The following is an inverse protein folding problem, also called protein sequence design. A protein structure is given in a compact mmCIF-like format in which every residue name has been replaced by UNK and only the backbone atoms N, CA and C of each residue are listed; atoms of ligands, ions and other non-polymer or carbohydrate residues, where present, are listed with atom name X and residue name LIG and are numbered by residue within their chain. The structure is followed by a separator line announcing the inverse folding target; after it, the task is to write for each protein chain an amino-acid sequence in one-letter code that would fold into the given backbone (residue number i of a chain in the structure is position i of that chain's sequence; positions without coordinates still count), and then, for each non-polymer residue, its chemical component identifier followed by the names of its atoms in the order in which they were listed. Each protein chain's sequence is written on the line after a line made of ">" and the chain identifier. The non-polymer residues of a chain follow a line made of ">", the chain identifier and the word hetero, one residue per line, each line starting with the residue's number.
data_IF_109978026261
#
_entry.id   IF_109978026261
#
_cell.length_a   1.000
_cell.length_b   1.000
_cell.length_c   1.000
_cell.angle_alpha   90.00
_cell.angle_beta   90.00
_cell.angle_gamma   90.00
#
_symmetry.space_group_name_H-M   'P 1'
#
loop_
_entity.id
_entity.type
_entity.pdbx_description
1 polymer ?
#
# COMPACT_ATOMS: atom_id res chain seq x y z
N UNK A 1 -7.46 -18.94 27.90
CA UNK A 1 -6.98 -20.14 27.53
C UNK A 1 -7.22 -20.27 25.72
N UNK A 2 -8.33 -19.07 25.39
CA UNK A 2 -8.32 -19.58 23.68
C UNK A 2 -7.51 -18.70 22.78
N UNK A 3 -6.34 -17.32 23.21
CA UNK A 3 -5.68 -16.90 22.24
C UNK A 3 -4.53 -17.90 22.23
N UNK A 4 -3.71 -18.62 23.34
CA UNK A 4 -2.36 -19.58 22.71
C UNK A 4 -3.00 -20.72 22.06
N UNK A 5 -4.25 -21.00 21.96
CA UNK A 5 -4.45 -22.52 21.58
C UNK A 5 -4.59 -21.80 19.56
N UNK A 6 -5.12 -20.29 19.61
CA UNK A 6 -5.84 -20.06 18.30
C UNK A 6 -3.91 -20.10 17.41
N UNK A 7 -3.14 -19.03 18.36
CA UNK A 7 -1.64 -18.52 17.78
C UNK A 7 -0.89 -20.51 17.98
N UNK A 8 -1.02 -21.60 18.39
CA UNK A 8 -0.87 -22.17 18.37
C UNK A 8 -0.95 -23.08 16.75
N UNK A 9 -2.04 -23.21 16.73
CA UNK A 9 -3.28 -23.51 15.80
C UNK A 9 -2.35 -23.01 14.04
N UNK A 10 -2.62 -21.16 14.48
CA UNK A 10 -2.04 -20.74 13.51
C UNK A 10 -0.76 -20.97 13.10
N UNK A 11 0.06 -21.38 13.96
CA UNK A 11 1.53 -21.61 13.70
C UNK A 11 1.93 -22.78 13.23
N UNK A 12 1.24 -24.01 13.46
CA UNK A 12 1.12 -25.51 12.88
C UNK A 12 0.42 -25.35 11.75
N UNK A 13 -0.55 -24.52 10.95
CA UNK A 13 -1.10 -24.24 9.57
C UNK A 13 0.15 -23.87 8.79
N UNK A 14 0.90 -22.74 9.29
CA UNK A 14 1.94 -21.94 8.54
C UNK A 14 3.05 -22.71 8.33
N UNK A 15 3.21 -24.17 9.19
CA UNK A 15 3.83 -24.48 9.19
C UNK A 15 4.04 -26.16 7.90
N UNK A 16 2.99 -26.15 8.01
CA UNK A 16 2.51 -27.38 7.11
C UNK A 16 2.01 -26.60 5.45
N UNK A 17 2.14 -25.59 5.67
CA UNK A 17 1.97 -24.59 4.05
C UNK A 17 3.37 -24.68 3.55
N UNK A 18 4.65 -24.09 4.32
CA UNK A 18 5.60 -24.36 4.08
C UNK A 18 6.60 -25.96 3.77
N UNK A 19 6.02 -26.39 4.49
CA UNK A 19 6.47 -28.22 4.11
C UNK A 19 5.99 -28.55 3.23
N UNK A 20 4.98 -27.94 2.81
CA UNK A 20 3.89 -28.20 1.12
C UNK A 20 4.30 -28.13 0.51
N UNK A 21 5.10 -26.46 0.31
CA UNK A 21 5.61 -25.86 -0.33
C UNK A 21 7.06 -26.51 -0.81
N UNK A 22 7.36 -26.58 -0.28
CA UNK A 22 9.23 -27.52 -0.02
C UNK A 22 9.28 -28.51 -0.83
N UNK A 23 8.42 -29.52 -0.39
CA UNK A 23 8.02 -30.98 -0.88
C UNK A 23 7.34 -30.60 -2.60
N UNK A 24 6.85 -29.85 -2.85
CA UNK A 24 6.05 -30.22 -3.94
C UNK A 24 7.41 -29.20 -5.02
N UNK A 25 8.36 -28.19 -4.63
CA UNK A 25 9.31 -27.73 -5.06
C UNK A 25 10.36 -28.90 -5.67
N UNK A 26 10.55 -29.90 -4.69
CA UNK A 26 11.58 -30.89 -4.47
C UNK A 26 11.15 -31.87 -5.11
N UNK A 27 9.95 -32.03 -5.33
CA UNK A 27 9.22 -33.28 -6.23
C UNK A 27 9.03 -32.94 -7.79
N UNK A 28 8.89 -31.26 -8.14
CA UNK A 28 9.04 -30.91 -9.34
C UNK A 28 10.43 -30.97 -9.80
N UNK A 29 11.86 -30.64 -8.65
CA UNK A 29 12.65 -30.67 -9.20
C UNK A 29 13.42 -31.80 -9.85
N UNK A 30 13.18 -33.11 -8.94
CA UNK A 30 13.64 -34.28 -9.04
C UNK A 30 13.04 -34.72 -10.86
N UNK A 31 11.54 -34.55 -10.56
CA UNK A 31 10.77 -34.60 -11.82
C UNK A 31 11.60 -34.22 -13.22
N UNK A 32 11.88 -32.83 -13.14
CA UNK A 32 12.23 -32.12 -13.83
C UNK A 32 13.98 -32.95 -14.38
N UNK A 33 14.83 -33.03 -13.23
CA UNK A 33 15.89 -33.58 -13.89
C UNK A 33 15.87 -35.18 -14.26
N UNK A 34 14.65 -35.87 -13.99
CA UNK A 34 14.34 -37.36 -14.77
C UNK A 34 14.22 -36.92 -15.93
N UNK A 35 13.21 -36.27 -16.46
CA UNK A 35 12.41 -35.72 -18.00
C UNK A 35 14.10 -35.04 -18.51
N UNK A 36 14.83 -34.21 -18.05
CA UNK A 36 15.43 -33.10 -18.82
C UNK A 36 16.93 -32.85 -18.16
N UNK A 37 17.14 -34.34 -17.83
CA UNK A 37 18.64 -34.37 -17.03
C UNK A 37 19.16 -33.08 -16.32
N UNK A 38 20.36 -32.59 -17.10
CA UNK A 38 20.67 -31.04 -16.92
C UNK A 38 20.62 -29.65 -17.04
N UNK A 39 19.37 -29.80 -17.64
CA UNK A 39 18.48 -28.77 -18.06
C UNK A 39 17.47 -28.48 -16.74
N UNK A 40 17.32 -29.41 -15.70
CA UNK A 40 15.72 -29.88 -15.09
C UNK A 40 15.91 -28.96 -14.09
N UNK A 41 16.93 -28.49 -13.20
CA UNK A 41 17.06 -27.70 -12.03
C UNK A 41 16.18 -26.28 -12.97
N UNK A 42 16.87 -25.32 -14.47
CA UNK A 42 17.14 -24.28 -14.70
C UNK A 42 15.16 -23.98 -15.31
N UNK A 43 14.71 -25.65 -15.75
CA UNK A 43 13.68 -25.25 -16.36
C UNK A 43 12.80 -25.59 -14.86
N UNK A 44 12.70 -26.31 -13.83
CA UNK A 44 12.19 -25.96 -12.48
C UNK A 44 11.75 -25.23 -12.19
N UNK A 45 13.20 -24.22 -11.98
CA UNK A 45 13.17 -22.92 -11.54
C UNK A 45 12.46 -21.74 -12.25
N UNK A 46 12.48 -21.39 -13.63
CA UNK A 46 11.94 -20.88 -14.59
C UNK A 46 10.49 -21.01 -14.36
N UNK A 47 9.82 -22.38 -14.29
CA UNK A 47 8.62 -22.44 -14.25
C UNK A 47 8.39 -22.49 -12.86
N UNK A 48 8.97 -22.24 -11.72
CA UNK A 48 8.34 -22.08 -10.80
C UNK A 48 8.07 -20.65 -10.55
N UNK A 49 9.43 -19.69 -11.23
CA UNK A 49 8.81 -18.02 -11.33
C UNK A 49 7.45 -18.11 -11.94
N UNK A 50 6.95 -18.98 -13.19
CA UNK A 50 6.39 -18.41 -14.33
C UNK A 50 5.01 -19.42 -13.35
N UNK A 51 4.80 -20.10 -12.66
CA UNK A 51 3.29 -20.41 -11.86
C UNK A 51 3.52 -20.02 -10.70
N UNK A 52 4.76 -18.91 -10.20
CA UNK A 52 4.11 -17.85 -8.65
C UNK A 52 3.63 -16.53 -9.53
N UNK A 53 4.12 -16.09 -10.52
CA UNK A 53 3.08 -15.14 -11.29
C UNK A 53 2.16 -15.12 -11.90
N UNK A 54 1.89 -16.48 -12.69
CA UNK A 54 0.88 -16.69 -12.55
C UNK A 54 -0.45 -16.95 -11.63
N UNK A 55 -0.38 -17.61 -10.70
CA UNK A 55 -0.51 -17.44 -9.20
C UNK A 55 -1.19 -15.95 -8.98
N UNK A 56 -0.36 -15.20 -8.63
CA UNK A 56 -0.08 -14.05 -8.44
C UNK A 56 -1.47 -13.03 -8.99
N UNK A 57 -1.40 -13.04 -10.46
CA UNK A 57 -1.95 -12.71 -11.50
C UNK A 57 -3.89 -13.38 -11.49
N UNK A 58 -3.99 -14.32 -11.22
CA UNK A 58 -5.36 -14.85 -10.45
C UNK A 58 -5.57 -14.54 -9.46
N UNK A 59 -5.10 -14.09 -8.69
CA UNK A 59 -5.46 -13.79 -7.11
C UNK A 59 -6.09 -12.61 -7.54
N UNK A 60 -5.08 -11.55 -8.03
CA UNK A 60 -5.11 -10.13 -8.25
C UNK A 60 -6.66 -10.01 -9.01
N UNK A 61 -7.18 -10.87 -10.42
CA UNK A 61 -8.19 -11.08 -11.06
C UNK A 61 -9.04 -10.88 -10.60
N UNK A 62 -8.70 -12.41 -9.14
CA UNK A 62 -10.17 -12.68 -8.49
C UNK A 62 -10.44 -10.95 -7.32
N UNK A 63 -9.58 -10.41 -6.91
CA UNK A 63 -9.79 -9.31 -5.96
C UNK A 63 -10.66 -8.18 -7.12
N UNK A 64 -10.23 -8.48 -8.41
CA UNK A 64 -10.98 -7.28 -9.74
C UNK A 64 -12.10 -7.56 -9.69
N UNK A 65 -12.54 -9.13 -9.98
CA UNK A 65 -14.16 -9.72 -10.41
C UNK A 65 -15.00 -9.67 -9.16
N UNK A 66 -13.86 -9.68 -7.44
CA UNK A 66 -14.74 -9.49 -6.40
C UNK A 66 -15.25 -8.08 -6.37
N UNK A 67 -14.64 -7.17 -6.60
CA UNK A 67 -14.94 -5.53 -6.45
C UNK A 67 -16.17 -5.28 -7.39
N UNK A 68 -15.75 -5.67 -9.14
CA UNK A 68 -16.88 -5.58 -10.04
C UNK A 68 -18.34 -5.84 -9.12
N UNK A 69 -18.79 -7.43 -8.70
CA UNK A 69 -19.38 -8.17 -7.95
C UNK A 69 -19.95 -7.15 -6.99
N UNK A 70 -19.05 -6.09 -6.20
CA UNK A 70 -19.36 -5.69 -5.42
C UNK A 70 -19.94 -4.03 -5.40
N UNK A 71 -19.60 -4.20 -6.86
CA UNK A 71 -20.08 -2.93 -7.07
C UNK A 71 -18.86 -1.51 -6.81
N UNK A 72 -18.47 -1.82 -6.72
CA UNK A 72 -16.97 -0.98 -6.24
C UNK A 72 -16.20 -0.63 -7.24
N UNK A 73 -15.81 0.58 -7.56
CA UNK A 73 -14.75 1.52 -8.65
C UNK A 73 -13.47 0.74 -8.92
N UNK A 74 -12.96 0.57 -9.67
CA UNK A 74 -11.68 -0.10 -9.86
C UNK A 74 -10.80 1.21 -9.93
N UNK A 75 -9.61 1.40 -9.41
CA UNK A 75 -8.80 2.55 -9.57
C UNK A 75 -7.67 2.30 -10.16
N UNK A 76 -7.20 1.08 -9.53
CA UNK A 76 -5.89 0.99 -10.19
C UNK A 76 -5.74 -0.73 -9.78
N UNK A 77 -4.81 -1.63 -10.74
CA UNK A 77 -4.38 -2.82 -10.77
C UNK A 77 -3.09 -2.78 -10.78
N UNK A 78 -2.16 -3.98 -10.04
CA UNK A 78 -1.02 -3.70 -10.22
C UNK A 78 -0.68 -5.31 -10.20
N UNK A 79 0.42 -6.36 -11.04
CA UNK A 79 0.72 -7.58 -11.10
C UNK A 79 2.16 -7.39 -11.10
N UNK A 80 3.21 -7.48 -10.08
CA UNK A 80 4.89 -7.18 -10.58
C UNK A 80 5.06 -5.25 -10.54
N UNK A 81 5.91 -5.56 -11.44
CA UNK A 81 6.02 -3.43 -12.13
C UNK A 81 5.14 -3.16 -13.13
N UNK A 82 4.01 -4.08 -13.44
CA UNK A 82 3.00 -3.65 -14.43
C UNK A 82 1.61 -2.61 -13.44
N UNK A 83 1.40 -1.63 -13.78
CA UNK A 83 0.19 -1.30 -12.72
C UNK A 83 -0.88 -0.57 -14.32
N UNK A 84 -2.08 -1.00 -14.14
CA UNK A 84 -2.91 -0.40 -15.06
C UNK A 84 -3.91 0.76 -14.05
N UNK A 85 -3.79 1.73 -14.24
CA UNK A 85 -4.31 2.63 -13.21
C UNK A 85 -5.58 3.54 -14.30
N UNK A 86 -6.51 3.91 -13.18
CA UNK A 86 -7.71 5.08 -14.25
C UNK A 86 -7.23 6.28 -13.81
N UNK A 87 -7.37 6.70 -15.10
CA UNK A 87 -7.39 8.46 -14.74
C UNK A 87 -8.68 9.19 -15.55
N UNK A 88 -8.80 9.97 -15.60
CA UNK A 88 -9.77 10.91 -16.02
C UNK A 88 -10.65 10.22 -17.62
N UNK A 89 -9.75 10.04 -18.34
CA UNK A 89 -10.40 8.89 -19.66
C UNK A 89 -9.78 8.36 -19.74
N UNK A 90 -10.53 6.71 -19.06
CA UNK A 90 -10.28 5.53 -19.41
C UNK A 90 -9.01 5.04 -18.30
N UNK A 91 -8.16 4.01 -19.04
CA UNK A 91 -7.05 3.63 -18.32
C UNK A 91 -5.55 3.47 -19.10
N UNK A 92 -4.50 3.60 -18.10
CA UNK A 92 -3.43 3.78 -18.61
C UNK A 92 -2.66 3.20 -17.75
N UNK A 93 -1.90 2.54 -18.89
CA UNK A 93 -0.40 1.38 -18.34
C UNK A 93 0.58 2.17 -18.09
N UNK A 94 0.95 1.79 -16.46
CA UNK A 94 2.29 2.31 -16.28
C UNK A 94 3.08 1.33 -15.42
N UNK A 95 4.35 1.72 -15.34
CA UNK A 95 5.35 0.97 -14.46
C UNK A 95 4.41 1.81 -12.87
N UNK A 96 4.62 1.03 -12.02
CA UNK A 96 4.89 1.24 -10.50
C UNK A 96 5.97 1.55 -9.65
N UNK A 97 6.14 2.69 -9.53
CA UNK A 97 7.59 3.52 -9.14
C UNK A 97 8.44 2.96 -8.03
N UNK A 98 7.63 2.61 -7.05
CA UNK A 98 8.27 2.46 -5.60
C UNK A 98 8.07 1.27 -5.01
N UNK A 99 7.82 0.31 -5.63
CA UNK A 99 8.34 -0.90 -4.82
C UNK A 99 9.14 -2.64 -5.67
N UNK A 100 9.93 -2.88 -5.28
CA UNK A 100 10.50 -4.63 -5.78
C UNK A 100 10.04 -5.13 -5.01
N UNK A 101 9.28 -5.29 -3.69
CA UNK A 101 9.60 -6.89 -3.00
C UNK A 101 8.23 -6.95 -1.93
N UNK A 102 7.09 -5.95 -1.62
CA UNK A 102 6.09 -6.61 -0.57
C UNK A 102 5.02 -6.24 -0.82
N UNK A 103 4.69 -6.35 -2.34
CA UNK A 103 3.19 -6.99 -2.78
C UNK A 103 3.70 -7.81 -4.35
N UNK A 104 3.40 -8.92 -4.30
CA UNK A 104 3.34 -9.50 -5.59
C UNK A 104 2.15 -9.20 -7.11
N UNK A 105 0.98 -8.03 -6.16
CA UNK A 105 0.39 -8.21 -6.83
C UNK A 105 -0.92 -7.02 -5.78
N UNK A 106 -1.38 -5.96 -6.76
CA UNK A 106 -2.95 -5.70 -5.39
C UNK A 106 -4.09 -5.00 -6.30
N UNK A 107 -5.31 -4.91 -5.94
CA UNK A 107 -6.12 -4.18 -6.53
C UNK A 107 -6.70 -3.62 -5.61
N UNK A 108 -6.48 -1.95 -6.31
CA UNK A 108 -7.22 -0.94 -5.44
C UNK A 108 -8.54 -0.73 -6.00
N UNK A 109 -9.44 -0.23 -5.02
CA UNK A 109 -11.15 -0.14 -4.83
C UNK A 109 -11.66 1.07 -4.47
N UNK A 110 -12.05 1.98 -4.96
CA UNK A 110 -12.97 2.86 -3.91
C UNK A 110 -14.39 2.80 -4.17
N UNK A 111 -14.64 2.94 -2.79
CA UNK A 111 -16.34 3.09 -3.06
C UNK A 111 -17.05 4.23 -3.34
N UNK A 112 -18.21 4.05 -4.29
CA UNK A 112 -18.95 5.08 -5.05
C UNK A 112 -20.01 5.16 -4.22
N UNK A 113 -20.82 4.13 -2.97
CA UNK A 113 -21.62 4.46 -2.47
C UNK A 113 -21.18 3.36 -0.78
N UNK A 114 -21.48 4.24 0.06
CA UNK A 114 -20.90 4.25 1.37
C UNK A 114 -22.43 2.35 2.05
N UNK A 115 -23.29 2.39 1.17
CA UNK A 115 -24.12 1.60 1.50
C UNK A 115 -23.86 0.26 1.62
N UNK A 116 -24.14 -0.57 2.96
CA UNK A 116 -23.46 -2.56 2.87
C UNK A 116 -21.86 -2.17 2.58
N UNK A 117 -21.15 -1.06 2.93
CA UNK A 117 -19.59 -1.22 2.37
C UNK A 117 -19.10 -2.62 3.03
N UNK A 118 -19.07 -2.81 4.21
CA UNK A 118 -18.32 -4.62 4.39
C UNK A 118 -18.95 -5.62 3.29
N UNK A 119 -19.90 -5.84 3.12
CA UNK A 119 -20.51 -6.86 2.19
C UNK A 119 -19.86 -6.50 0.88
N UNK A 120 -19.63 -5.55 0.34
CA UNK A 120 -19.08 -5.01 -0.67
C UNK A 120 -17.94 -5.32 -1.17
N UNK A 121 -16.91 -5.18 0.07
CA UNK A 121 -15.05 -5.24 0.34
C UNK A 121 -15.30 -6.21 0.69
N UNK A 122 -16.41 -7.13 1.48
CA UNK A 122 -16.26 -8.61 1.63
C UNK A 122 -16.12 -9.48 0.21
N UNK A 123 -16.79 -9.26 -1.01
CA UNK A 123 -16.50 -9.69 -2.48
C UNK A 123 -15.60 -9.52 -2.88
N UNK A 124 -15.14 -8.11 -2.48
CA UNK A 124 -13.54 -7.61 -3.26
C UNK A 124 -12.66 -8.85 -2.59
N UNK A 125 -12.74 -9.08 -1.36
CA UNK A 125 -11.80 -9.27 -0.29
C UNK A 125 -11.69 -10.78 -0.65
N UNK A 126 -12.64 -11.79 -0.52
CA UNK A 126 -12.86 -13.14 -1.15
C UNK A 126 -12.57 -13.55 -2.04
N UNK A 127 -12.73 -12.51 -3.07
CA UNK A 127 -12.61 -12.60 -4.73
C UNK A 127 -11.07 -13.44 -5.13
N UNK A 128 -9.44 -13.20 -4.48
CA UNK A 128 -8.60 -12.93 -5.40
C UNK A 128 -8.16 -14.71 -4.29
N UNK A 129 -8.48 -15.13 -3.13
CA UNK A 129 -8.46 -16.39 -2.89
C UNK A 129 -9.44 -17.37 -3.47
N UNK A 130 -10.73 -16.87 -3.45
CA UNK A 130 -11.65 -17.67 -4.12
C UNK A 130 -10.84 -17.96 -5.66
N UNK A 131 -10.43 -17.29 -6.79
CA UNK A 131 -9.72 -17.14 -7.59
C UNK A 131 -8.68 -18.65 -7.81
N UNK A 132 -8.00 -17.97 -6.63
CA UNK A 132 -6.82 -19.40 -6.38
C UNK A 132 -7.67 -20.78 -6.18
N UNK A 133 -8.49 -21.00 -5.09
CA UNK A 133 -9.12 -22.34 -4.61
C UNK A 133 -9.71 -22.95 -6.14
N UNK A 134 -10.42 -22.34 -6.86
CA UNK A 134 -11.12 -22.52 -7.81
C UNK A 134 -10.03 -23.34 -9.26
N UNK A 135 -8.82 -22.03 -9.41
CA UNK A 135 -7.90 -22.17 -10.10
C UNK A 135 -6.75 -23.49 -9.83
N UNK A 136 -6.69 -24.31 -8.80
CA UNK A 136 -6.14 -25.42 -7.91
C UNK A 136 -7.23 -26.06 -8.06
N UNK A 137 -8.44 -26.54 -7.78
CA UNK A 137 -9.33 -27.27 -8.22
C UNK A 137 -9.10 -27.89 -9.93
N UNK A 138 -9.14 -27.00 -10.56
CA UNK A 138 -9.65 -26.86 -11.78
C UNK A 138 -8.38 -27.78 -12.53
N UNK A 139 -6.71 -27.36 -11.87
CA UNK A 139 -5.48 -27.93 -12.55
C UNK A 139 -5.72 -29.05 -11.81
N UNK A 140 -5.91 -29.36 -10.69
CA UNK A 140 -6.26 -30.49 -10.13
C UNK A 140 -7.11 -31.75 -11.03
N UNK A 141 -8.80 -31.56 -11.12
CA UNK A 141 -9.13 -32.15 -11.95
C UNK A 141 -8.62 -32.05 -13.48
N UNK A 142 -8.21 -31.31 -13.92
CA UNK A 142 -7.42 -31.38 -15.74
C UNK A 142 -6.09 -32.26 -15.25
N UNK A 143 -5.24 -32.28 -14.35
CA UNK A 143 -4.38 -33.15 -14.15
C UNK A 143 -4.43 -34.91 -13.74
N UNK A 144 -5.39 -35.24 -13.09
CA UNK A 144 -6.07 -36.02 -12.85
C UNK A 144 -6.80 -36.61 -13.96
N UNK A 145 -7.10 -36.28 -14.73
CA UNK A 145 -8.06 -36.50 -16.12
C UNK A 145 -7.14 -36.81 -17.11
N UNK A 146 -6.25 -36.08 -17.36
CA UNK A 146 -5.01 -36.07 -18.48
C UNK A 146 -3.90 -37.18 -18.12
N UNK A 147 -3.71 -37.34 -16.92
CA UNK A 147 -2.84 -38.58 -16.28
C UNK A 147 -3.24 -39.84 -15.83
N UNK A 148 -2.90 -40.01 -17.59
CA UNK A 148 -3.47 -41.61 -17.67
C UNK A 148 -2.70 -42.31 -16.86
N UNK A 149 -2.95 -43.17 -15.70
CA UNK A 149 -2.20 -44.48 -15.26
C UNK A 149 -1.56 -45.15 -15.84
N UNK A 150 0.07 -45.18 -15.98
CA UNK A 150 0.39 -46.01 -16.80
C UNK A 150 0.77 -46.95 -16.03
N UNK A 151 -0.52 -47.98 -17.01
CA UNK A 151 -0.10 -49.46 -17.10
C UNK A 151 -0.36 -50.06 -16.08
N UNK A 152 -1.14 -50.70 -15.18
CA UNK A 152 -2.37 -51.59 -14.69
C UNK A 152 -0.94 -52.76 -13.75
N UNK A 153 0.63 -51.84 -12.90
CA UNK A 153 1.39 -53.01 -12.38
C UNK A 153 1.52 -51.80 -11.39
N UNK A 154 1.17 -51.34 -10.90
CA UNK A 154 1.32 -50.13 -9.46
C UNK A 154 0.10 -50.48 -8.78
N UNK A 155 -0.66 -51.35 -8.45
CA UNK A 155 -1.68 -51.42 -7.77
C UNK A 155 -1.12 -52.20 -6.55
N UNK A 156 -0.27 -51.41 -5.83
CA UNK A 156 0.55 -51.46 -4.45
C UNK A 156 1.17 -51.04 -3.47
N UNK A 157 0.95 -49.48 -4.23
CA UNK A 157 1.13 -48.56 -3.11
C UNK A 157 0.01 -47.86 -2.88
N UNK A 158 -1.03 -48.04 -1.75
CA UNK A 158 -1.80 -47.42 -0.77
C UNK A 158 -1.74 -45.89 -0.39
N UNK A 159 -0.69 -45.30 -0.98
CA UNK A 159 -0.24 -44.02 -0.82
C UNK A 159 -1.13 -42.97 -1.03
N UNK A 160 -2.10 -42.48 0.09
CA UNK A 160 -2.77 -41.13 -0.52
C UNK A 160 -2.48 -39.93 -0.67
N UNK A 161 -0.61 -39.70 -0.70
CA UNK A 161 0.16 -38.48 -1.10
C UNK A 161 0.50 -37.80 -1.78
N UNK A 162 0.14 -36.58 -2.49
CA UNK A 162 0.00 -35.81 -3.45
C UNK A 162 1.32 -35.82 -4.30
N UNK A 163 2.65 -35.98 -3.85
CA UNK A 163 4.15 -35.91 -4.41
C UNK A 163 4.14 -37.17 -5.45
N UNK A 164 3.86 -38.57 -4.21
CA UNK A 164 3.71 -39.72 -5.70
C UNK A 164 3.29 -39.30 -6.73
N UNK A 165 2.29 -38.79 -7.11
CA UNK A 165 1.11 -38.23 -8.00
C UNK A 165 2.06 -37.64 -8.80
N UNK A 166 2.97 -36.29 -8.27
CA UNK A 166 3.96 -35.48 -9.50
C UNK A 166 5.32 -36.35 -9.85
N UNK A 167 5.38 -37.38 -8.93
CA UNK A 167 6.79 -38.31 -9.38
C UNK A 167 6.21 -39.28 -10.71
N UNK A 168 4.99 -39.85 -10.02
CA UNK A 168 4.48 -40.96 -11.06
C UNK A 168 3.76 -40.07 -12.41
N UNK A 169 3.79 -39.38 -12.27
CA UNK A 169 3.42 -38.19 -13.16
C UNK A 169 3.71 -38.72 -14.83
N UNK A 170 2.93 -39.28 -15.65
CA UNK A 170 4.16 -40.06 -17.01
C UNK A 170 4.29 -39.14 -17.98
N UNK A 171 3.56 -37.81 -18.08
CA UNK A 171 4.23 -36.27 -18.88
C UNK A 171 4.23 -35.76 -17.98
N UNK A 172 5.06 -34.81 -18.52
CA UNK A 172 5.89 -33.23 -18.10
C UNK A 172 4.25 -32.23 -18.05
N UNK A 173 3.53 -32.38 -18.43
CA UNK A 173 2.75 -31.41 -18.29
C UNK A 173 1.66 -31.49 -17.27
N UNK A 174 1.46 -32.74 -17.20
CA UNK A 174 0.50 -33.44 -15.56
C UNK A 174 1.54 -32.67 -14.35
N UNK A 175 2.49 -33.52 -14.23
CA UNK A 175 3.47 -32.21 -13.21
C UNK A 175 3.05 -30.96 -12.91
N UNK A 176 3.76 -30.40 -13.89
CA UNK A 176 3.09 -29.00 -13.95
C UNK A 176 1.77 -28.06 -13.77
N UNK A 177 1.00 -29.44 -14.14
CA UNK A 177 -0.80 -29.31 -13.45
C UNK A 177 -0.89 -29.38 -11.97
N UNK A 178 -0.17 -30.33 -11.34
CA UNK A 178 -0.17 -30.36 -10.08
C UNK A 178 0.18 -29.62 -9.50
N UNK A 179 1.60 -28.99 -9.72
CA UNK A 179 2.08 -28.12 -9.36
C UNK A 179 1.26 -26.90 -9.33
N UNK A 180 0.71 -26.87 -10.75
CA UNK A 180 -0.08 -25.14 -9.86
C UNK A 180 -1.31 -25.38 -9.18
N UNK A 181 -1.54 -26.38 -9.21
CA UNK A 181 -2.60 -27.15 -8.42
C UNK A 181 -2.47 -26.57 -6.72
N UNK A 182 -1.25 -26.96 -6.51
CA UNK A 182 -0.68 -26.87 -5.11
C UNK A 182 -0.28 -25.77 -4.69
N UNK A 183 0.29 -25.19 -5.60
CA UNK A 183 0.78 -23.83 -5.76
C UNK A 183 -0.68 -22.65 -5.31
N UNK A 184 -1.61 -22.47 -6.51
CA UNK A 184 -2.98 -21.68 -6.55
C UNK A 184 -3.80 -22.24 -4.98
N UNK A 185 -4.01 -23.92 -4.76
CA UNK A 185 -4.46 -24.08 -2.95
C UNK A 185 -3.95 -23.12 -1.94
N UNK A 186 -2.41 -23.41 -1.90
CA UNK A 186 -1.21 -22.93 -1.04
C UNK A 186 -1.97 -21.49 -0.86
N UNK A 187 -2.04 -20.65 -2.01
CA UNK A 187 -1.74 -19.14 -2.17
C UNK A 187 -3.31 -18.78 -1.80
N UNK A 188 -4.36 -19.66 -2.11
CA UNK A 188 -5.86 -19.36 -1.39
C UNK A 188 -5.60 -19.37 -0.31
N UNK A 189 -5.75 -20.61 0.57
CA UNK A 189 -5.50 -21.18 1.86
C UNK A 189 -4.40 -20.22 2.70
N UNK A 190 -3.14 -19.58 2.18
CA UNK A 190 -2.78 -18.61 3.31
C UNK A 190 -3.54 -17.78 3.23
N UNK A 191 -4.22 -17.14 2.31
CA UNK A 191 -4.51 -15.55 2.03
C UNK A 191 -5.96 -16.05 3.40
N UNK A 192 -6.76 -16.89 3.31
CA UNK A 192 -7.99 -16.95 4.09
C UNK A 192 -7.36 -16.88 5.62
N UNK A 193 -6.65 -17.95 5.99
CA UNK A 193 -6.20 -17.79 7.42
C UNK A 193 -5.67 -16.45 8.00
N UNK A 194 -6.32 -16.30 8.87
CA UNK A 194 -6.60 -14.65 9.53
C UNK A 194 -5.19 -14.55 10.31
N UNK A 195 -3.39 -14.56 9.26
CA UNK A 195 -2.56 -14.26 9.91
C UNK A 195 -1.91 -12.96 9.40
N UNK A 196 -1.56 -11.90 10.50
CA UNK A 196 -0.82 -10.60 10.66
C UNK A 196 0.13 -10.82 10.37
N UNK A 197 1.01 -10.19 8.82
CA UNK A 197 2.03 -10.05 8.62
C UNK A 197 2.71 -8.76 8.59
N UNK A 198 3.68 -8.12 9.31
CA UNK A 198 4.51 -7.23 9.51
C UNK A 198 3.58 -6.01 10.33
N UNK A 199 2.72 -6.59 10.70
CA UNK A 199 1.64 -5.56 11.11
C UNK A 199 0.35 -5.04 10.43
N UNK A 200 0.75 -5.38 9.00
CA UNK A 200 -0.82 -5.64 7.95
C UNK A 200 -1.19 -6.82 7.96
N UNK A 201 -2.41 -6.75 8.18
CA UNK A 201 -3.48 -8.21 7.68
C UNK A 201 -3.56 -8.41 6.28
N UNK A 202 -3.38 -9.75 6.40
CA UNK A 202 -3.75 -10.51 4.83
C UNK A 202 -5.49 -10.75 4.58
N UNK A 203 -5.77 -11.19 3.51
CA UNK A 203 -6.93 -10.94 3.10
C UNK A 203 -8.34 -11.35 4.13
N UNK A 204 -7.74 -12.66 5.20
CA UNK A 204 -8.18 -13.75 5.79
C UNK A 204 -8.76 -12.84 7.25
N UNK A 205 -7.27 -12.11 7.85
CA UNK A 205 -7.63 -10.75 8.67
C UNK A 205 -8.71 -9.76 8.09
N UNK A 206 -8.61 -9.50 7.48
CA UNK A 206 -9.67 -8.61 6.65
C UNK A 206 -11.26 -9.12 6.77
N UNK A 207 -11.43 -10.01 6.38
CA UNK A 207 -12.78 -10.76 6.22
C UNK A 207 -13.20 -11.19 7.39
N UNK A 208 -11.97 -11.69 8.35
CA UNK A 208 -12.30 -12.33 9.41
C UNK A 208 -12.67 -11.04 10.12
N UNK A 209 -12.44 -9.98 10.13
CA UNK A 209 -12.96 -8.31 11.17
C UNK A 209 -14.04 -8.32 10.41
N UNK A 210 -14.49 -8.70 8.83
CA UNK A 210 -15.58 -8.32 8.53
C UNK A 210 -17.04 -9.48 9.10
N UNK A 211 -16.76 -10.47 9.11
CA UNK A 211 -17.40 -11.89 10.06
C UNK A 211 -17.69 -11.97 11.62
N UNK A 212 -16.86 -11.77 12.54
CA UNK A 212 -16.82 -11.48 13.60
C UNK A 212 -17.76 -10.96 14.16
N UNK A 213 -19.26 -10.44 13.66
CA UNK A 213 -19.75 -9.88 14.25
C UNK A 213 -20.20 -8.47 14.77
N UNK A 214 -21.47 -7.81 15.28
CA UNK A 214 -21.58 -6.60 15.23
C UNK A 214 -20.79 -5.46 16.40
N UNK A 215 -20.38 -6.04 17.06
CA UNK A 215 -19.37 -5.60 17.69
C UNK A 215 -17.99 -5.77 17.90
N UNK A 216 -17.15 -6.15 17.28
CA UNK A 216 -16.42 -6.25 16.44
C UNK A 216 -16.31 -4.95 15.19
N UNK A 217 -17.08 -5.68 14.36
CA UNK A 217 -17.08 -4.60 13.65
C UNK A 217 -17.73 -3.35 13.61
N UNK A 218 -18.26 -2.87 14.46
CA UNK A 218 -18.44 -1.04 14.70
C UNK A 218 -17.14 -0.41 15.00
N UNK A 219 -16.00 -1.57 15.40
CA UNK A 219 -15.25 -1.05 16.21
C UNK A 219 -14.35 -1.06 14.99
N UNK A 220 -14.12 -2.09 14.46
CA UNK A 220 -12.98 -2.35 13.04
C UNK A 220 -13.60 -1.83 11.85
N UNK A 221 -15.13 -1.50 11.35
CA UNK A 221 -15.24 -1.17 10.18
C UNK A 221 -14.92 0.50 10.01
N UNK A 222 -15.25 1.33 10.99
CA UNK A 222 -14.84 2.88 10.93
C UNK A 222 -12.62 2.69 10.61
N UNK A 223 -12.05 2.00 11.04
CA UNK A 223 -10.64 1.73 10.77
C UNK A 223 -10.51 1.16 9.56
N UNK A 224 -11.31 0.24 8.90
CA UNK A 224 -10.96 -0.05 7.39
C UNK A 224 -11.37 1.14 6.17
N UNK A 225 -12.56 1.71 7.01
CA UNK A 225 -13.13 2.99 6.19
C UNK A 225 -12.30 3.73 6.20
N UNK A 226 -11.77 4.43 6.74
CA UNK A 226 -10.61 5.67 6.95
C UNK A 226 -9.19 4.99 6.22
N UNK A 227 -8.87 3.55 6.42
CA UNK A 227 -7.99 4.17 5.25
C UNK A 227 -8.17 3.51 4.18
N UNK A 228 -9.12 2.76 4.07
CA UNK A 228 -9.70 3.11 2.24
C UNK A 228 -9.72 4.45 1.76
N UNK A 229 -10.16 5.26 2.79
CA UNK A 229 -10.28 6.68 2.26
C UNK A 229 -8.78 7.24 2.08
N UNK A 230 -8.15 7.18 2.74
CA UNK A 230 -6.67 7.74 2.84
C UNK A 230 -6.07 7.03 1.50
N UNK A 231 -6.37 5.73 0.93
CA UNK A 231 -5.83 5.34 0.05
C UNK A 231 -6.55 5.44 -1.24
N UNK A 232 -7.53 6.29 -1.46
CA UNK A 232 -8.31 6.71 -2.18
C UNK A 232 -7.75 8.35 -2.71
N UNK A 233 -7.15 8.97 -1.32
CA UNK A 233 -6.79 10.17 -1.39
C UNK A 233 -5.49 10.28 -1.85
N UNK A 234 -4.56 9.72 -1.29
CA UNK A 234 -3.39 9.41 -1.65
C UNK A 234 -3.12 9.00 -2.86
N UNK A 235 -4.06 7.74 -3.72
CA UNK A 235 -3.73 7.88 -4.98
C UNK A 235 -4.60 9.06 -6.04
N UNK A 236 -5.42 9.94 -5.41
CA UNK A 236 -6.00 10.85 -6.46
C UNK A 236 -4.85 11.53 -6.18
N UNK A 237 -3.99 12.31 -4.95
CA UNK A 237 -2.51 12.99 -5.04
C UNK A 237 -1.95 12.22 -6.49
N UNK A 238 -1.32 11.30 -6.38
CA UNK A 238 -0.36 10.19 -7.17
C UNK A 238 -0.69 10.53 -8.43
N UNK A 239 -2.33 10.71 -8.73
CA UNK A 239 -2.67 10.62 -10.15
C UNK A 239 -2.87 11.75 -10.33
N UNK A 240 -2.23 13.42 -9.61
CA UNK A 240 -2.39 14.54 -10.23
C UNK A 240 -3.69 14.80 -10.00
N UNK A 241 -4.13 14.73 -8.99
CA UNK A 241 -5.48 15.45 -7.93
C UNK A 241 -4.73 16.17 -6.79
N UNK A 242 -4.89 17.62 -7.00
CA UNK A 242 -4.64 18.18 -5.83
C UNK A 242 -5.25 18.19 -4.36
N UNK A 243 -4.71 18.43 -3.57
CA UNK A 243 -5.29 18.43 -2.55
C UNK A 243 -6.77 19.25 -1.96
N UNK A 244 -6.84 20.45 -2.31
CA UNK A 244 -8.29 21.33 -2.42
C UNK A 244 -9.18 20.74 -3.71
N UNK A 245 -8.71 19.56 -4.64
CA UNK A 245 -9.59 19.02 -5.58
C UNK A 245 -10.50 17.86 -5.15
N UNK A 246 -10.33 17.42 -3.88
CA UNK A 246 -10.38 16.58 -3.30
C UNK A 246 -12.05 16.32 -2.50
N UNK A 247 -12.76 15.32 -2.66
CA UNK A 247 -14.09 15.35 -1.97
C UNK A 247 -14.10 15.58 -0.24
N UNK A 248 -14.65 17.31 -0.19
CA UNK A 248 -14.12 17.04 1.12
C UNK A 248 -15.04 16.53 2.29
N UNK A 249 -16.12 16.33 1.90
CA UNK A 249 -16.73 14.97 2.31
C UNK A 249 -16.03 13.50 3.11
N UNK A 250 -15.23 13.37 1.68
CA UNK A 250 -14.57 12.29 1.98
C UNK A 250 -13.26 12.29 3.36
N UNK A 251 -12.69 13.63 2.76
CA UNK A 251 -11.56 14.18 3.69
C UNK A 251 -11.86 14.53 5.25
N UNK A 252 -13.54 14.87 5.47
CA UNK A 252 -14.10 14.47 6.59
C UNK A 252 -14.61 13.37 7.44
N UNK A 253 -14.34 12.69 6.48
CA UNK A 253 -14.90 11.12 6.89
C UNK A 253 -13.47 10.16 7.14
N UNK A 254 -12.34 10.25 6.50
CA UNK A 254 -11.19 10.20 7.13
C UNK A 254 -10.70 10.35 8.14
N UNK A 255 -10.89 11.93 8.60
CA UNK A 255 -10.59 12.68 9.98
C UNK A 255 -11.01 11.15 11.06
N UNK A 256 -10.57 10.69 11.90
CA UNK A 256 -10.90 10.34 12.79
C UNK A 256 -11.53 11.41 14.27
N UNK A 257 -12.22 10.81 14.84
CA UNK A 257 -12.64 11.71 16.33
C UNK A 257 -11.99 11.69 16.87
N UNK A 258 -11.43 13.23 18.02
CA UNK A 258 -10.44 12.75 18.71
C UNK A 258 -10.28 11.63 19.71
N UNK A 259 -11.33 11.55 20.03
CA UNK A 259 -11.91 10.47 21.05
C UNK A 259 -11.64 8.95 21.06
N UNK A 260 -11.13 8.97 19.67
CA UNK A 260 -11.20 7.67 18.81
C UNK A 260 -9.85 6.66 19.17
N UNK A 261 -9.30 6.74 20.62
CA UNK A 261 -8.44 6.11 20.89
C UNK A 261 -7.97 4.66 20.51
N UNK A 262 -8.83 4.16 19.80
CA UNK A 262 -8.89 2.52 19.20
C UNK A 262 -7.48 1.92 19.16
N UNK A 263 -7.18 0.50 19.66
CA UNK A 263 -6.18 -0.09 20.21
C UNK A 263 -5.95 -0.39 18.06
N UNK A 264 -5.14 -0.23 17.27
CA UNK A 264 -4.85 -0.61 16.26
C UNK A 264 -5.11 1.13 14.75
N UNK A 265 -5.71 2.05 15.45
CA UNK A 265 -5.64 2.78 14.21
C UNK A 265 -4.32 3.97 14.81
N UNK A 266 -3.75 3.73 15.82
CA UNK A 266 -2.35 4.57 16.10
C UNK A 266 -1.30 4.59 15.63
N UNK A 267 -0.84 3.36 14.53
CA UNK A 267 0.39 3.54 13.62
C UNK A 267 -0.05 4.52 12.63
N UNK A 268 -1.46 5.05 12.25
CA UNK A 268 -1.86 5.68 11.17
C UNK A 268 -2.57 6.67 11.67
N UNK A 269 -3.16 7.40 12.34
CA UNK A 269 -3.35 8.79 12.79
C UNK A 269 -2.71 9.77 12.57
N UNK A 270 -1.23 9.59 12.52
CA UNK A 270 -0.22 10.51 11.55
C UNK A 270 -0.95 10.69 10.50
N UNK A 271 -0.92 9.61 9.30
CA UNK A 271 -0.90 10.05 8.26
C UNK A 271 -2.89 10.36 7.83
N UNK A 272 -3.40 10.18 8.75
CA UNK A 272 -5.01 11.01 8.27
C UNK A 272 -4.84 12.17 8.69
N UNK A 273 -3.91 12.71 9.83
CA UNK A 273 -4.28 13.97 10.22
C UNK A 273 -3.17 14.74 9.30
N UNK A 274 -2.14 14.16 8.78
CA UNK A 274 -1.45 14.77 7.41
C UNK A 274 -2.13 15.52 5.93
N UNK A 275 -3.20 13.88 5.78
CA UNK A 275 -3.72 14.06 4.77
C UNK A 275 -4.54 15.38 5.00
N UNK A 276 -5.22 15.95 6.23
CA UNK A 276 -6.24 16.58 6.62
C UNK A 276 -5.64 18.08 6.30
N UNK A 277 -4.40 17.74 6.85
CA UNK A 277 -3.54 18.94 6.71
C UNK A 277 -3.50 19.73 5.14
N UNK A 278 -2.62 18.85 4.75
CA UNK A 278 -2.66 19.12 3.04
C UNK A 278 -3.78 19.70 2.27
N UNK A 279 -4.94 19.21 2.57
CA UNK A 279 -6.35 19.55 2.00
C UNK A 279 -6.58 20.89 2.57
N UNK A 280 -6.51 21.18 3.96
CA UNK A 280 -6.76 22.20 4.70
C UNK A 280 -5.56 23.67 4.19
N UNK A 281 -4.54 23.35 4.40
CA UNK A 281 -3.41 24.17 3.82
C UNK A 281 -3.65 24.26 2.28
N UNK A 282 -4.21 23.94 1.27
CA UNK A 282 -3.98 23.84 0.51
C UNK A 282 -6.04 24.83 -0.18
N UNK A 283 -6.79 24.43 0.85
CA UNK A 283 -7.98 25.25 0.54
C UNK A 283 -7.87 26.62 1.52
N UNK A 284 -6.40 26.92 1.70
CA UNK A 284 -6.44 28.48 2.41
C UNK A 284 -7.29 28.69 3.88
N UNK A 285 -7.26 27.17 4.30
CA UNK A 285 -7.57 26.98 6.21
C UNK A 285 -6.70 27.23 6.83
N UNK A 286 -5.26 27.59 6.81
CA UNK A 286 -4.27 27.91 7.77
C UNK A 286 -4.34 27.08 9.02
N UNK A 287 -5.75 27.79 9.96
CA UNK A 287 -5.69 27.73 11.06
C UNK A 287 -6.00 26.22 11.16
N UNK A 288 -6.71 25.56 10.37
CA UNK A 288 -7.15 24.18 10.39
C UNK A 288 -6.38 23.61 10.23
N UNK A 289 -5.11 23.89 9.17
CA UNK A 289 -3.91 23.11 8.55
C UNK A 289 -3.08 22.88 9.94
N UNK A 290 -2.70 24.01 10.99
CA UNK A 290 -1.84 23.62 12.06
C UNK A 290 -2.40 23.30 13.22
N UNK A 291 -4.03 22.75 13.35
CA UNK A 291 -4.64 22.58 14.30
C UNK A 291 -4.22 20.61 13.62
N UNK A 292 -4.72 20.46 12.60
CA UNK A 292 -4.11 18.65 12.13
C UNK A 292 -2.70 18.15 12.17
N UNK A 293 -2.12 19.23 11.81
CA UNK A 293 -0.29 19.43 11.70
C UNK A 293 0.11 18.90 13.05
N UNK A 294 -0.08 19.82 14.50
CA UNK A 294 0.01 19.61 15.40
C UNK A 294 -0.51 18.24 15.87
N UNK A 295 -1.50 17.64 15.41
CA UNK A 295 -2.11 16.25 16.30
C UNK A 295 -1.54 14.92 14.85
N UNK A 296 -0.93 15.24 14.06
CA UNK A 296 0.03 14.39 12.71
C UNK A 296 1.01 14.58 13.66
N UNK A 297 1.84 15.65 14.25
CA UNK A 297 3.40 15.44 14.51
C UNK A 297 3.68 14.78 16.68
N UNK A 298 2.16 14.83 17.17
CA UNK A 298 2.01 14.13 17.94
C UNK A 298 1.57 12.69 17.91
N UNK A 299 1.39 12.37 17.15
CA UNK A 299 1.02 10.92 16.48
C UNK A 299 2.01 9.96 15.62
N UNK A 300 2.99 11.00 15.53
CA UNK A 300 4.33 10.61 14.03
C UNK A 300 4.80 9.19 15.20
N UNK A 301 4.97 9.57 16.38
CA UNK A 301 5.53 8.14 16.64
C UNK A 301 5.62 6.64 16.31
N UNK A 302 6.07 5.57 15.81
CA UNK A 302 5.55 4.23 15.32
C UNK A 302 5.63 3.84 14.21
N UNK A 303 5.35 5.35 13.29
CA UNK A 303 5.66 5.37 11.64
C UNK A 303 7.23 4.84 11.62
N UNK A 304 7.49 4.73 9.89
CA UNK A 304 8.47 4.87 9.42
C UNK A 304 9.06 5.84 9.41
N UNK A 305 10.67 5.84 9.69
CA UNK A 305 11.35 6.72 9.42
C UNK A 305 11.47 7.91 8.51
N UNK A 306 11.47 7.22 7.21
CA UNK A 306 11.10 8.47 6.12
C UNK A 306 9.73 8.97 6.24
N UNK A 307 8.76 8.60 6.79
CA UNK A 307 7.68 9.01 7.01
C UNK A 307 7.46 10.18 8.27
N UNK A 308 7.79 10.09 9.55
CA UNK A 308 8.39 10.88 10.86
C UNK A 308 9.15 12.26 10.46
N UNK A 309 10.38 11.84 9.09
CA UNK A 309 10.77 13.02 8.56
C UNK A 309 10.03 13.91 7.95
N UNK A 310 9.55 13.42 6.81
CA UNK A 310 7.91 14.03 6.14
C UNK A 310 7.56 14.80 6.78
N UNK A 311 6.59 14.55 7.73
CA UNK A 311 6.07 15.39 9.06
C UNK A 311 6.84 15.69 9.54
N UNK A 312 7.87 15.97 9.79
CA UNK A 312 8.73 17.00 11.13
C UNK A 312 8.75 17.95 9.45
N UNK A 313 9.17 17.64 8.55
CA UNK A 313 9.26 18.55 7.15
C UNK A 313 8.33 20.09 7.31
N UNK A 314 6.83 18.92 7.01
CA UNK A 314 5.83 19.81 7.16
C UNK A 314 5.74 20.90 8.38
N UNK A 315 5.94 20.42 9.88
CA UNK A 315 6.28 20.84 10.98
C UNK A 315 7.38 22.09 11.16
N UNK A 316 8.37 21.99 10.08
CA UNK A 316 9.38 22.73 10.09
C UNK A 316 8.62 23.78 8.71
N UNK A 317 8.37 23.80 7.81
CA UNK A 317 7.64 24.53 7.16
C UNK A 317 6.57 25.52 7.81
N UNK A 318 6.11 25.27 8.14
CA UNK A 318 4.44 25.84 8.81
C UNK A 318 4.49 26.63 9.78
N UNK A 319 5.83 25.91 10.41
CA UNK A 319 5.97 26.39 11.94
C UNK A 319 6.91 28.33 11.09
N UNK A 320 7.87 27.94 10.37
CA UNK A 320 8.36 28.93 9.89
C UNK A 320 8.01 30.14 9.08
N UNK A 321 7.04 29.66 8.38
CA UNK A 321 6.29 30.20 6.80
C UNK A 321 5.11 30.87 7.26
N UNK A 322 4.05 30.23 8.23
CA UNK A 322 2.71 31.04 8.70
C UNK A 322 2.59 31.09 9.89
N UNK A 323 3.41 30.32 11.06
CA UNK A 323 3.37 30.98 12.69
C UNK A 323 4.77 31.75 12.63
N UNK A 324 5.41 32.06 11.92
CA UNK A 324 6.66 32.80 11.92
C UNK A 324 7.30 32.37 13.37
N UNK A 325 7.39 31.29 13.76
CA UNK A 325 8.13 30.02 14.87
C UNK A 325 9.54 30.00 14.64
N UNK A 326 10.49 30.56 14.17
CA UNK A 326 12.20 30.25 13.79
C UNK A 326 12.66 29.11 14.80
N UNK A 327 12.14 29.53 16.14
CA UNK A 327 12.58 28.57 17.13
C UNK A 327 11.91 26.72 16.87
N UNK A 328 10.61 26.61 17.22
CA UNK A 328 9.90 25.61 16.83
C UNK A 328 10.51 24.89 15.60
N UNK A 329 10.57 25.98 14.36
CA UNK A 329 10.72 25.69 12.59
C UNK A 329 11.97 24.80 13.19
N UNK A 330 13.12 25.27 13.65
CA UNK A 330 14.28 24.56 13.90
C UNK A 330 14.25 23.24 14.42
N UNK A 331 13.62 23.35 15.68
CA UNK A 331 13.56 22.14 16.50
C UNK A 331 12.89 21.22 15.50
N UNK A 332 12.28 20.85 14.93
CA UNK A 332 11.52 20.35 13.98
C UNK A 332 12.19 19.85 12.58
N UNK A 333 13.12 20.81 11.89
CA UNK A 333 13.98 20.47 11.39
C UNK A 333 15.39 19.48 11.46
N UNK A 334 15.88 19.39 12.65
CA UNK A 334 17.19 18.90 13.42
C UNK A 334 16.23 17.27 13.29
N UNK A 335 14.57 17.15 14.34
CA UNK A 335 14.09 15.97 13.58
C UNK A 335 13.90 15.29 12.39
N UNK A 336 14.07 15.97 11.62
CA UNK A 336 13.66 15.57 10.18
C UNK A 336 15.10 15.34 9.58
N UNK A 337 16.23 15.08 9.47
CA UNK A 337 17.74 15.09 9.24
C UNK A 337 17.58 13.13 9.25
N UNK A 338 16.62 12.45 9.95
CA UNK A 338 16.75 11.04 10.07
C UNK A 338 16.53 10.41 9.01
N UNK A 339 15.84 10.61 7.97
CA UNK A 339 15.17 10.57 7.04
C UNK A 339 14.78 10.73 5.64
N UNK A 340 14.46 9.62 4.29
CA UNK A 340 14.24 10.62 3.39
C UNK A 340 13.04 10.82 2.81
N UNK A 341 13.17 12.30 2.52
CA UNK A 341 12.43 13.20 2.19
C UNK A 341 12.44 13.53 0.59
N UNK A 342 11.41 13.69 0.34
CA UNK A 342 11.59 14.50 -1.77
C UNK A 342 12.21 16.15 -1.39
N UNK A 343 13.48 16.49 -2.87
CA UNK A 343 14.08 17.17 -2.47
C UNK A 343 13.25 18.65 -2.50
N UNK A 344 12.04 18.76 -3.52
CA UNK A 344 11.06 19.95 -3.49
C UNK A 344 10.61 20.56 -1.79
N UNK A 345 10.25 19.28 -1.36
CA UNK A 345 9.59 19.64 0.28
C UNK A 345 10.67 19.56 0.92
N UNK A 346 11.53 19.30 1.38
CA UNK A 346 13.26 20.09 2.09
C UNK A 346 13.69 21.00 1.22
N UNK A 347 13.54 21.77 0.45
CA UNK A 347 14.48 23.10 -0.13
C UNK A 347 13.17 24.18 -0.06
N UNK A 348 11.73 23.60 0.17
CA UNK A 348 10.70 24.39 0.70
C UNK A 348 10.76 24.82 2.18
N UNK A 349 11.08 23.70 3.34
CA UNK A 349 11.50 24.04 4.33
C UNK A 349 12.33 25.15 4.57
N UNK A 350 13.31 24.70 4.20
CA UNK A 350 14.50 25.06 3.73
C UNK A 350 14.79 26.76 3.74
N UNK A 351 14.14 27.11 2.68
CA UNK A 351 13.82 28.44 2.08
C UNK A 351 12.70 29.31 3.00
N UNK A 352 11.89 28.57 4.01
CA UNK A 352 10.63 28.99 4.59
C UNK A 352 11.88 29.47 5.84
N UNK A 353 12.46 28.63 6.39
CA UNK A 353 13.81 28.90 7.09
C UNK A 353 14.36 30.33 7.12
N UNK A 354 15.18 30.44 6.08
CA UNK A 354 16.16 31.41 5.49
C UNK A 354 15.29 32.78 5.43
N UNK A 355 14.00 32.31 4.59
CA UNK A 355 13.22 33.81 4.91
C UNK A 355 12.62 34.32 6.25
N UNK A 356 12.53 33.57 7.23
CA UNK A 356 11.74 34.05 8.37
C UNK A 356 13.34 34.52 9.03
N UNK A 357 14.26 34.16 8.69
CA UNK A 357 15.48 35.01 9.25
C UNK A 357 16.26 36.04 8.46
N UNK A 358 15.21 36.45 7.37
CA UNK A 358 15.25 37.76 6.58
C UNK A 358 16.46 37.58 5.53
N UNK A 359 17.03 36.10 5.27
CA UNK A 359 18.08 36.18 4.38
C UNK A 359 17.21 35.47 3.22
N UNK A 360 16.87 36.14 2.58
CA UNK A 360 15.48 36.76 0.92
C UNK A 360 16.40 36.01 -0.06
N UNK A 361 17.38 36.32 -0.20
CA UNK A 361 18.33 36.01 -1.54
C UNK A 361 18.44 34.50 -1.70
N UNK A 362 18.88 33.72 -0.23
CA UNK A 362 18.94 32.63 -0.13
C UNK A 362 17.78 32.05 -0.38
N UNK A 363 16.78 32.42 0.40
CA UNK A 363 15.66 31.79 0.71
C UNK A 363 14.86 31.57 -1.24
N UNK A 364 14.98 32.74 -1.50
CA UNK A 364 14.81 32.87 -3.14
C UNK A 364 15.28 31.74 -4.07
N UNK A 365 16.76 31.25 -3.84
CA UNK A 365 17.20 30.29 -4.86
C UNK A 365 17.07 29.07 -4.52
N UNK A 366 16.91 28.79 -2.74
CA UNK A 366 16.39 27.41 -2.51
C UNK A 366 14.84 27.23 -2.92
N UNK A 367 13.69 27.88 -3.39
CA UNK A 367 12.62 27.99 -3.87
C UNK A 367 12.89 27.89 -5.12
N UNK A 368 13.68 28.22 -5.90
CA UNK A 368 14.06 27.97 -7.21
C UNK A 368 14.70 26.94 -7.53
N UNK A 369 15.28 26.40 -6.62
CA UNK A 369 15.75 24.79 -6.85
C UNK A 369 14.41 23.73 -6.55
N UNK A 370 13.70 24.38 -5.78
CA UNK A 370 12.51 23.18 -5.19
C UNK A 370 11.59 23.22 -6.54
N UNK A 371 11.54 24.43 -6.99
CA UNK A 371 10.60 24.33 -7.82
C UNK A 371 11.39 23.86 -9.71
N UNK A 372 12.44 23.84 -9.76
CA UNK A 372 13.20 22.64 -10.61
C UNK A 372 13.09 21.37 -10.09
N UNK A 373 13.06 20.89 -9.26
CA UNK A 373 13.09 19.74 -8.71
C UNK A 373 12.02 19.33 -8.51
N UNK A 374 10.29 19.84 -8.74
CA UNK A 374 9.17 19.46 -9.11
C UNK A 374 9.41 18.13 -10.29
N UNK A 375 9.83 18.52 -11.12
CA UNK A 375 9.65 17.57 -12.36
C UNK A 375 10.06 16.33 -12.45
N UNK A 376 11.04 15.69 -11.14
CA UNK A 376 11.21 14.60 -10.63
C UNK A 376 10.42 13.84 -9.59
N UNK A 377 9.26 14.98 -9.06
CA UNK A 377 8.47 14.44 -7.92
C UNK A 377 7.64 13.01 -8.89
N UNK A 378 7.83 12.05 -7.74
CA UNK A 378 6.80 10.78 -7.55
C UNK A 378 5.64 11.04 -7.10
N UNK A 379 4.74 12.71 -6.46
CA UNK A 379 3.63 12.81 -6.25
C UNK A 379 3.52 14.01 -6.91
N UNK A 380 2.84 13.28 -8.44
CA UNK A 380 2.39 14.59 -9.37
C UNK A 380 1.23 15.67 -8.87
N UNK A 381 -0.26 15.07 -7.62
CA UNK A 381 -0.50 16.43 -7.32
C UNK A 381 -0.04 16.77 -5.84
N UNK A 382 0.24 16.00 -5.58
CA UNK A 382 1.11 16.87 -4.49
C UNK A 382 2.39 18.26 -5.02
N UNK A 383 2.87 18.51 -6.15
CA UNK A 383 3.90 18.61 -6.65
C UNK A 383 2.98 19.76 -7.21
N UNK A 384 1.87 19.78 -7.28
CA UNK A 384 1.11 20.92 -8.13
C UNK A 384 0.61 21.91 -6.93
N UNK A 385 0.57 21.16 -6.03
CA UNK A 385 -0.09 22.18 -4.31
C UNK A 385 1.45 22.63 -4.21
N UNK A 386 2.72 21.77 -4.34
CA UNK A 386 4.24 22.52 -3.47
C UNK A 386 4.40 23.46 -4.79
N UNK A 387 4.24 23.59 -5.72
CA UNK A 387 4.65 24.64 -6.68
C UNK A 387 4.10 25.89 -6.40
N UNK A 388 2.92 25.94 -6.15
CA UNK A 388 2.41 27.13 -5.37
C UNK A 388 3.06 27.74 -3.81
N UNK A 389 3.51 26.90 -3.52
CA UNK A 389 3.87 26.97 -1.95
C UNK A 389 5.30 27.55 -2.28
N UNK A 390 5.98 27.19 -2.82
CA UNK A 390 7.25 27.36 -3.50
C UNK A 390 7.21 28.93 -4.20
N UNK A 391 6.67 29.02 -5.15
CA UNK A 391 5.75 30.62 -5.46
C UNK A 391 5.45 31.63 -4.39
N UNK A 392 4.76 31.08 -3.65
CA UNK A 392 4.54 31.94 -2.37
C UNK A 392 5.58 32.48 -1.65
N UNK A 393 6.66 31.72 -1.29
CA UNK A 393 8.13 31.68 -0.96
C UNK A 393 8.77 33.04 -1.51
N UNK A 394 9.08 32.55 -3.10
CA UNK A 394 9.55 33.28 -3.93
C UNK A 394 9.19 34.73 -3.88
N UNK A 395 7.48 35.10 -4.06
CA UNK A 395 7.08 36.49 -3.90
C UNK A 395 7.42 36.98 -3.14
N UNK A 396 7.51 36.57 -1.69
CA UNK A 396 7.52 37.05 -0.55
C UNK A 396 9.19 37.63 -0.44
N UNK A 397 9.96 36.65 -0.50
CA UNK A 397 11.41 37.07 -0.77
C UNK A 397 11.78 38.19 -1.49
N UNK A 398 11.08 38.23 -2.38
CA UNK A 398 11.24 39.64 -3.75
C UNK A 398 10.68 40.83 -3.14
N UNK A 399 9.74 40.42 -2.42
CA UNK A 399 9.22 41.79 -1.85
C UNK A 399 10.18 42.96 -1.82
N UNK A 400 10.18 44.20 -2.06
CA UNK A 400 11.05 45.48 -1.52
C UNK A 400 10.84 45.38 -0.01
N UNK A 401 12.02 46.18 0.78
CA UNK A 401 12.25 45.96 2.37
C UNK A 401 11.54 46.95 2.27
N UNK A 402 10.99 48.17 1.63
CA UNK A 402 10.26 49.18 2.19
C UNK A 402 8.75 48.72 2.87
N UNK A 403 8.48 47.63 1.83
CA UNK A 403 6.74 46.61 2.54
C UNK A 403 6.28 45.85 3.50
N UNK A 404 7.51 45.67 4.56
CA UNK A 404 7.96 44.38 5.97
C UNK A 404 6.79 45.31 6.99
N UNK A 405 5.87 44.42 7.59
CA UNK A 405 5.04 44.95 8.32
C UNK A 405 6.07 45.52 9.79
N UNK A 406 6.42 45.92 9.94
CA UNK A 406 7.75 46.31 11.00
C UNK A 406 8.52 47.35 10.95
N UNK A 407 9.35 48.27 10.09
CA UNK A 407 10.16 49.04 9.85
C UNK A 407 9.28 50.49 10.54
N UNK A 408 9.20 50.38 12.24
CA UNK A 408 8.99 51.68 12.54
C UNK A 408 9.83 52.96 12.22
N UNK A 409 9.73 53.60 11.69
CA UNK A 409 10.27 55.34 11.22
C UNK A 409 10.42 55.27 12.56
N UNK A 410 12.09 55.47 12.77
CA UNK A 410 12.80 56.36 13.94
C UNK A 410 13.27 57.36 13.09
N UNK A 411 12.12 58.47 13.30
CA UNK A 411 12.47 59.83 13.48
C UNK A 411 12.55 59.90 15.20
N UNK A 412 13.81 60.71 15.40
CA UNK A 412 14.98 62.00 15.03
C UNK A 412 15.72 61.99 15.16
#
# INVERSE_FOLDING_TARGET
>A
MSDFVLRFALALAKGAVYITAGMTFFGLLGRCVQLYGVAGPQIAFIGMILLWVGGVTVHEAGHLFGALAGRLRIVSVAVGPIQVMRKKRGFRLGRHPDRPTDAAGFVMVQPTVLDRLGRRLAWCLCGGPLANLLTGLLCLALAVHFNQPASEGHLGGSSFWPWEWILDSTTSWACWLYTAAIVNLLLGLNNLIPIPIDGKGNDGVKLMALFRGKHSWQRIAPILEHYEILRTLNQAMRGGVRPRDWDAGLVEKMLPPEEMSSPGLEFSLSSFYLYGYFHALDTGNYDRAGQLLDLALRHRKGNSINFRAAVCMEGTFFEAFYRHDLSAARAWWVRAQCGLVEAPTWLRAEAAILLAEGQRVEAADKAEKGLAALADSTDLGGALAERELLEAILAEARKPASDAPGATSGEV
#
